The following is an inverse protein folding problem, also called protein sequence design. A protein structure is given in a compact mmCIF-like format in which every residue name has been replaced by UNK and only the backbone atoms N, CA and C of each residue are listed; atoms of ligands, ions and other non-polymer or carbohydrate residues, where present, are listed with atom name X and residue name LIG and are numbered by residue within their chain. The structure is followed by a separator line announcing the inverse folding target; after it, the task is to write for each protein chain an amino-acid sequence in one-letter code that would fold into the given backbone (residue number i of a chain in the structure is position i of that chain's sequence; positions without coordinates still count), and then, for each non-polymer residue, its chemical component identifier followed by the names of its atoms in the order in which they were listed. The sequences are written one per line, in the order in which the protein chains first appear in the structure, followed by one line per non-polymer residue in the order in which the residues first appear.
data_IF_276558775682
#
_entry.id   IF_276558775682
#
_cell.length_a   1.000
_cell.length_b   1.000
_cell.length_c   1.000
_cell.angle_alpha   90.00
_cell.angle_beta   90.00
_cell.angle_gamma   90.00
#
_symmetry.space_group_name_H-M   'P 1'
#
loop_
_entity.id
_entity.type
_entity.pdbx_description
1 polymer ?
#
# COMPACT_ATOMS: atom_id res chain seq x y z
N UNK A 1 -28.30 -30.28 3.36
CA UNK A 1 -28.25 -29.12 2.58
C UNK A 1 -28.50 -28.64 1.47
N UNK A 2 -27.31 -29.89 0.30
CA UNK A 2 -27.42 -29.29 -1.07
C UNK A 2 -28.44 -29.37 -2.01
N UNK A 3 -29.38 -30.31 -1.52
CA UNK A 3 -30.61 -30.26 -2.28
C UNK A 3 -31.88 -29.32 -1.61
N UNK A 4 -31.65 -29.01 -0.84
CA UNK A 4 -32.50 -27.45 -0.65
C UNK A 4 -31.86 -26.13 -1.05
N UNK A 5 -30.94 -25.82 -1.00
CA UNK A 5 -30.00 -25.04 -1.86
C UNK A 5 -30.12 -24.87 -3.71
N UNK A 6 -30.41 -25.96 -3.73
CA UNK A 6 -30.40 -26.32 -5.51
C UNK A 6 -31.78 -26.05 -5.31
N UNK A 7 -32.49 -26.49 -4.80
CA UNK A 7 -34.40 -26.68 -4.78
C UNK A 7 -35.00 -24.83 -4.56
N UNK A 8 -33.96 -24.11 -3.86
CA UNK A 8 -33.99 -22.96 -4.06
C UNK A 8 -33.49 -21.94 -4.71
N UNK A 9 -32.47 -22.67 -5.77
CA UNK A 9 -31.51 -21.68 -6.96
C UNK A 9 -30.77 -20.68 -6.26
N UNK A 10 -30.46 -20.96 -4.96
CA UNK A 10 -29.17 -20.34 -4.40
C UNK A 10 -27.32 -20.66 -4.65
N UNK A 11 -27.00 -19.08 -5.20
CA UNK A 11 -25.80 -19.43 -6.07
C UNK A 11 -25.23 -18.32 -4.88
N UNK A 12 -24.43 -18.26 -4.29
CA UNK A 12 -23.28 -17.29 -3.56
C UNK A 12 -22.42 -16.87 -4.96
N UNK A 13 -22.19 -15.52 -5.59
CA UNK A 13 -21.11 -15.26 -5.85
C UNK A 13 -19.72 -14.77 -5.00
N UNK A 14 -19.34 -15.52 -3.99
CA UNK A 14 -17.96 -14.92 -3.53
C UNK A 14 -17.13 -14.02 -3.72
N UNK A 15 -16.75 -14.24 -4.92
CA UNK A 15 -15.74 -12.99 -6.11
C UNK A 15 -16.40 -12.02 -6.34
N UNK A 16 -17.21 -11.49 -6.74
CA UNK A 16 -18.62 -9.80 -6.37
C UNK A 16 -18.81 -9.57 -5.25
N UNK A 17 -19.25 -10.48 -4.27
CA UNK A 17 -19.26 -9.97 -2.98
C UNK A 17 -17.52 -9.48 -2.28
N UNK A 18 -16.53 -10.23 -2.62
CA UNK A 18 -15.00 -9.50 -2.35
C UNK A 18 -14.34 -8.75 -3.28
N UNK A 19 -14.72 -8.37 -4.75
CA UNK A 19 -14.17 -7.78 -5.81
C UNK A 19 -14.62 -6.70 -5.88
N UNK A 20 -13.73 -5.56 -5.93
CA UNK A 20 -14.83 -4.16 -6.77
C UNK A 20 -13.79 -3.84 -7.90
N UNK A 21 -14.29 -2.81 -8.56
CA UNK A 21 -13.92 -2.18 -9.74
C UNK A 21 -12.11 -1.50 -8.66
N UNK A 22 -10.97 -1.86 -9.35
CA UNK A 22 -10.28 -1.14 -8.75
C UNK A 22 -9.45 0.35 -9.49
N UNK A 23 -9.20 1.51 -9.05
CA UNK A 23 -8.69 2.71 -9.59
C UNK A 23 -7.19 3.03 -9.23
N UNK A 24 -6.56 3.45 -10.02
CA UNK A 24 -5.64 4.41 -9.67
C UNK A 24 -5.22 5.75 -10.65
N UNK A 25 -5.05 6.40 -9.46
CA UNK A 25 -5.25 8.25 -9.55
C UNK A 25 -3.25 8.44 -9.56
N UNK A 26 -2.68 9.18 -10.70
CA UNK A 26 -1.37 9.34 -10.39
C UNK A 26 -1.09 10.81 -10.72
N UNK A 27 -0.78 11.70 -9.89
CA UNK A 27 -0.46 13.06 -10.33
C UNK A 27 1.22 13.79 -9.94
N UNK A 28 1.29 14.40 -10.76
CA UNK A 28 2.66 14.94 -10.40
C UNK A 28 2.61 16.53 -10.66
N UNK A 29 3.73 17.16 -10.15
CA UNK A 29 3.97 18.61 -10.39
C UNK A 29 5.43 18.33 -10.62
N UNK A 30 6.31 19.39 -11.99
CA UNK A 30 7.58 19.53 -11.81
C UNK A 30 7.29 20.91 -11.85
N UNK A 31 8.91 21.48 -11.14
CA UNK A 31 9.53 22.64 -11.35
C UNK A 31 11.03 22.54 -11.25
N UNK A 32 10.92 23.67 -12.90
CA UNK A 32 12.70 23.18 -12.54
C UNK A 32 13.06 24.60 -13.24
N UNK A 33 14.40 25.56 -12.65
CA UNK A 33 14.71 26.51 -12.86
C UNK A 33 16.40 26.23 -12.75
N UNK A 34 17.07 28.07 -12.87
CA UNK A 34 17.73 28.12 -12.87
C UNK A 34 18.40 29.20 -13.82
N UNK A 35 20.27 29.11 -13.96
CA UNK A 35 21.07 30.02 -14.57
C UNK A 35 22.03 28.87 -15.18
N UNK A 36 23.09 29.93 -15.74
CA UNK A 36 24.57 28.73 -16.00
C UNK A 36 24.89 27.99 -14.81
N UNK A 37 25.02 29.06 -14.15
CA UNK A 37 25.78 28.29 -12.61
C UNK A 37 24.94 27.51 -11.95
N UNK A 38 23.58 27.52 -11.71
CA UNK A 38 22.75 26.93 -11.07
C UNK A 38 21.79 26.50 -11.38
N UNK A 39 21.41 25.22 -10.98
CA UNK A 39 20.65 24.45 -11.13
C UNK A 39 19.47 23.36 -10.66
N UNK A 40 18.19 23.75 -10.53
CA UNK A 40 17.26 23.08 -9.45
C UNK A 40 16.01 22.49 -10.34
N UNK A 41 15.76 21.36 -9.37
CA UNK A 41 14.91 20.94 -10.00
C UNK A 41 13.94 20.18 -8.75
N UNK A 42 12.88 20.60 -8.53
CA UNK A 42 11.53 19.93 -7.57
C UNK A 42 10.90 19.31 -7.94
N UNK A 43 10.11 18.08 -7.55
CA UNK A 43 8.93 17.33 -8.03
C UNK A 43 8.00 16.93 -6.85
N UNK A 44 6.79 16.82 -6.56
CA UNK A 44 5.82 16.33 -6.05
C UNK A 44 5.00 15.64 -6.66
N UNK A 45 4.63 14.18 -6.49
CA UNK A 45 3.61 13.49 -6.28
C UNK A 45 2.49 12.94 -6.00
N UNK A 46 1.79 12.57 -6.16
CA UNK A 46 0.76 11.92 -5.34
C UNK A 46 0.39 10.39 -6.00
N UNK A 47 0.47 9.41 -5.64
CA UNK A 47 -0.38 8.14 -6.02
C UNK A 47 -1.37 7.52 -5.27
N UNK A 48 -2.89 7.12 -5.32
CA UNK A 48 -3.71 6.83 -5.14
C UNK A 48 -4.24 5.53 -5.79
N UNK A 49 -4.42 4.76 -4.86
CA UNK A 49 -4.77 2.94 -5.63
C UNK A 49 -5.86 2.58 -4.76
N UNK A 50 -7.03 2.45 -5.22
CA UNK A 50 -8.00 1.76 -4.89
C UNK A 50 -7.94 0.05 -5.47
N UNK A 51 -7.56 -0.91 -4.41
CA UNK A 51 -7.07 -2.43 -4.76
C UNK A 51 -8.73 -2.81 -5.17
N UNK A 52 -8.73 -4.04 -5.81
CA UNK A 52 -9.42 -4.69 -6.43
C UNK A 52 -10.69 -5.52 -5.16
N UNK A 53 -9.48 -5.70 -4.20
CA UNK A 53 -10.13 -6.84 -2.99
C UNK A 53 -10.88 -5.55 -1.85
N UNK A 54 -12.10 -5.50 -1.64
CA UNK A 54 -12.70 -4.69 -0.90
C UNK A 54 -11.85 -4.36 0.66
N UNK A 55 -11.79 -3.15 1.18
CA UNK A 55 -10.82 -3.08 2.68
C UNK A 55 -9.40 -2.66 1.89
N UNK A 56 -8.93 -3.11 0.58
CA UNK A 56 -7.40 -2.97 0.20
C UNK A 56 -7.57 -1.11 -0.69
N UNK A 57 -6.12 -0.55 0.02
CA UNK A 57 -5.74 0.28 -0.95
C UNK A 57 -4.36 0.56 -0.47
N UNK A 58 -4.00 1.87 -1.33
CA UNK A 58 -2.28 2.34 -1.19
C UNK A 58 -2.62 3.70 -1.35
N UNK A 59 -1.51 4.55 -0.57
CA UNK A 59 -1.43 6.09 -1.01
C UNK A 59 0.15 6.02 -1.07
N UNK A 60 0.76 6.79 -1.92
CA UNK A 60 2.11 7.47 -1.90
C UNK A 60 1.95 8.48 -2.23
N UNK A 61 2.29 9.61 -1.55
CA UNK A 61 2.93 10.86 -1.27
C UNK A 61 4.82 10.85 -1.58
N UNK A 62 4.92 11.66 -2.63
CA UNK A 62 6.78 11.65 -3.25
C UNK A 62 7.12 13.27 -2.67
N UNK A 63 8.25 13.83 -2.59
CA UNK A 63 8.89 14.97 -3.09
C UNK A 63 10.34 14.63 -3.38
N UNK A 64 10.92 15.19 -4.43
CA UNK A 64 12.05 15.22 -4.66
C UNK A 64 12.69 16.73 -4.93
N UNK A 65 14.15 16.84 -4.49
CA UNK A 65 14.50 17.85 -4.52
C UNK A 65 16.36 17.78 -5.17
N UNK A 66 16.27 18.27 -6.39
CA UNK A 66 18.18 18.02 -7.14
C UNK A 66 18.23 19.80 -7.20
N UNK A 67 19.47 19.64 -6.48
CA UNK A 67 20.18 21.04 -7.02
C UNK A 67 21.91 20.93 -7.39
N UNK A 68 22.24 21.73 -8.42
CA UNK A 68 23.36 21.35 -8.98
C UNK A 68 24.15 23.19 -8.77
N UNK A 69 25.30 23.65 -8.59
CA UNK A 69 25.72 24.74 -7.98
C UNK A 69 27.05 24.81 -8.57
N UNK A 70 27.55 25.27 -9.64
CA UNK A 70 28.96 26.19 -10.25
C UNK A 70 29.57 26.80 -8.91
N UNK A 71 30.02 26.69 -7.63
CA UNK A 71 30.15 27.61 -6.81
C UNK A 71 31.66 28.60 -7.49
N UNK A 72 32.53 27.93 -8.39
CA UNK A 72 33.62 28.52 -8.57
C UNK A 72 33.84 27.93 -10.18
N UNK A 73 34.46 28.27 -11.12
CA UNK A 73 35.09 27.42 -12.19
C UNK A 73 35.74 25.92 -11.75
N UNK A 74 36.21 25.79 -10.56
CA UNK A 74 36.60 24.85 -10.26
C UNK A 74 36.22 23.83 -9.38
N UNK A 75 34.96 24.44 -8.59
CA UNK A 75 34.41 23.65 -7.83
C UNK A 75 33.02 23.70 -8.19
N UNK A 76 32.03 22.39 -8.32
CA UNK A 76 30.89 22.29 -8.50
C UNK A 76 30.06 21.50 -7.38
N UNK A 77 29.31 21.72 -6.65
CA UNK A 77 28.15 20.85 -5.57
C UNK A 77 26.63 20.78 -5.95
N UNK A 78 26.74 19.81 -5.61
CA UNK A 78 24.69 19.60 -5.47
C UNK A 78 24.48 18.37 -4.95
N UNK A 79 23.22 18.43 -4.62
CA UNK A 79 22.18 17.17 -3.90
C UNK A 79 21.64 16.89 -4.82
N UNK A 80 20.89 15.47 -4.73
CA UNK A 80 19.17 14.52 -4.90
C UNK A 80 19.24 13.90 -3.81
N UNK A 81 17.95 14.50 -3.15
CA UNK A 81 17.60 14.77 -2.15
C UNK A 81 15.51 14.03 -2.40
N UNK A 82 15.05 12.59 -1.70
CA UNK A 82 13.66 12.31 -2.09
C UNK A 82 13.30 12.32 -0.91
N UNK A 83 12.36 12.27 -0.40
CA UNK A 83 11.54 11.86 0.92
C UNK A 83 10.24 10.99 0.28
N UNK A 84 9.46 10.22 0.28
CA UNK A 84 8.79 8.91 0.53
C UNK A 84 7.88 8.52 1.65
N UNK A 85 6.58 9.03 1.18
CA UNK A 85 5.74 8.51 2.04
C UNK A 85 4.42 7.26 1.64
N UNK A 86 4.64 6.75 2.50
CA UNK A 86 3.80 5.41 1.74
C UNK A 86 2.46 4.77 2.92
N UNK A 87 1.28 4.66 2.69
CA UNK A 87 -0.10 4.09 3.54
C UNK A 87 -0.32 3.05 2.85
N UNK A 88 -0.54 2.44 3.41
CA UNK A 88 -0.87 0.66 2.58
C UNK A 88 -1.95 0.59 3.99
N UNK A 89 -3.33 -0.26 3.10
CA UNK A 89 -4.08 -0.74 4.18
C UNK A 89 -4.01 -2.18 3.21
N UNK A 90 -3.84 -3.06 3.94
CA UNK A 90 -4.09 -4.62 3.38
C UNK A 90 -5.27 -5.46 4.26
N UNK A 91 -5.78 -5.24 5.02
CA UNK A 91 -6.57 -6.21 5.66
C UNK A 91 -6.18 -7.46 6.20
N UNK A 92 -6.77 -8.23 5.28
CA UNK A 92 -6.49 -10.07 5.52
C UNK A 92 -5.62 -10.06 4.02
N UNK A 93 -5.56 -9.05 3.01
CA UNK A 93 -4.67 -9.05 1.80
C UNK A 93 -5.76 -10.30 0.73
N UNK A 94 -4.58 -11.21 0.65
CA UNK A 94 -5.12 -12.41 -0.61
C UNK A 94 -5.86 -13.21 0.27
N UNK A 95 -5.48 -13.46 1.88
CA UNK A 95 -6.33 -14.64 1.69
C UNK A 95 -7.74 -14.62 1.93
N UNK A 96 -8.67 -12.78 1.99
CA UNK A 96 -10.07 -12.74 1.36
C UNK A 96 -10.43 -13.53 0.24
N UNK A 97 -9.87 -13.34 -1.03
CA UNK A 97 -9.61 -13.57 -2.31
C UNK A 97 -9.61 -15.55 -2.29
N UNK A 98 -8.76 -15.90 -1.20
CA UNK A 98 -8.61 -17.44 -1.16
C UNK A 98 -9.63 -18.16 -0.47
N UNK A 99 -10.61 -17.43 0.26
CA UNK A 99 -11.69 -17.70 1.01
C UNK A 99 -12.76 -17.86 0.13
N UNK A 100 -13.11 -16.67 -0.40
CA UNK A 100 -14.25 -16.33 -1.94
C UNK A 100 -14.11 -17.47 -2.72
N UNK A 101 -12.84 -17.87 -3.06
CA UNK A 101 -12.43 -19.17 -4.00
C UNK A 101 -12.89 -20.30 -3.51
N UNK A 102 -13.23 -20.92 -2.61
CA UNK A 102 -12.53 -22.17 -1.23
C UNK A 102 -14.11 -22.30 -0.73
N UNK A 103 -15.23 -20.97 -0.68
CA UNK A 103 -16.46 -21.04 0.31
C UNK A 103 -17.61 -21.95 -0.64
N UNK A 104 -18.40 -22.59 0.60
CA UNK A 104 -19.19 -23.45 -0.75
C UNK A 104 -20.21 -22.10 -1.53
N UNK A 105 -20.16 -22.24 -2.84
CA UNK A 105 -21.51 -21.05 -3.58
C UNK A 105 -22.85 -22.00 -3.47
N UNK A 106 -23.41 -22.51 -2.23
CA UNK A 106 -24.47 -23.01 -2.34
C UNK A 106 -24.58 -22.37 -0.13
N UNK A 107 -23.88 -21.59 0.27
CA UNK A 107 -23.66 -21.45 1.42
C UNK A 107 -24.19 -19.56 1.71
N UNK A 108 -24.91 -19.17 2.49
CA UNK A 108 -26.08 -17.91 2.33
C UNK A 108 -24.63 -16.89 2.97
N UNK A 109 -24.32 -15.81 2.27
CA UNK A 109 -23.21 -14.64 3.03
C UNK A 109 -24.35 -13.91 4.16
N UNK A 110 -25.10 -13.94 3.62
CA UNK A 110 -25.93 -13.34 4.88
C UNK A 110 -27.16 -13.81 5.24
N UNK A 111 -27.76 -13.05 6.55
CA UNK A 111 -29.16 -13.45 7.54
C UNK A 111 -30.36 -12.97 6.73
N UNK A 112 -31.54 -13.14 6.80
CA UNK A 112 -32.43 -12.68 6.90
C UNK A 112 -32.57 -11.17 6.54
N UNK A 113 -31.70 -10.45 7.62
CA UNK A 113 -32.03 -9.12 7.96
C UNK A 113 -30.76 -8.44 7.39
N UNK A 114 -30.03 -9.27 6.75
CA UNK A 114 -28.80 -8.72 5.70
C UNK A 114 -27.41 -8.62 6.41
N UNK A 115 -27.35 -8.62 7.77
CA UNK A 115 -25.80 -9.08 8.06
C UNK A 115 -25.10 -10.33 7.57
N UNK A 116 -23.64 -10.08 7.79
CA UNK A 116 -22.63 -11.12 7.20
C UNK A 116 -22.76 -12.16 8.15
N UNK A 117 -23.40 -13.71 7.45
CA UNK A 117 -23.17 -14.84 8.63
C UNK A 117 -21.45 -15.20 8.84
N UNK A 118 -21.04 -14.85 10.16
CA UNK A 118 -20.04 -15.36 10.28
C UNK A 118 -19.31 -16.91 9.47
N UNK A 119 -20.24 -17.73 10.18
CA UNK A 119 -19.95 -19.22 9.31
C UNK A 119 -20.63 -19.64 9.16
N UNK A 120 -20.88 -19.56 7.43
CA UNK A 120 -22.07 -19.87 6.15
C UNK A 120 -22.29 -21.10 6.30
N UNK A 121 -21.13 -21.89 6.62
CA UNK A 121 -21.42 -23.69 6.69
C UNK A 121 -21.58 -24.27 8.13
N UNK A 122 -22.45 -25.31 8.14
CA UNK A 122 -22.31 -26.06 9.49
C UNK A 122 -20.80 -26.66 9.66
N UNK A 123 -20.71 -27.21 9.00
CA UNK A 123 -19.29 -27.55 9.37
C UNK A 123 -18.31 -26.66 10.12
N UNK A 124 -18.28 -25.47 9.42
CA UNK A 124 -17.73 -24.52 10.54
C UNK A 124 -16.04 -24.13 10.32
N UNK A 125 -15.59 -24.63 9.18
CA UNK A 125 -14.41 -24.82 8.76
C UNK A 125 -13.65 -23.57 7.88
N UNK A 126 -14.27 -22.91 7.54
CA UNK A 126 -14.79 -21.42 6.93
C UNK A 126 -15.46 -20.61 7.28
N UNK A 127 -15.34 -19.18 7.33
CA UNK A 127 -15.74 -18.04 7.74
C UNK A 127 -16.22 -17.02 6.00
N UNK A 128 -17.28 -16.59 6.48
CA UNK A 128 -17.46 -15.49 5.25
C UNK A 128 -16.15 -14.92 5.37
N UNK A 129 -15.80 -14.36 3.81
CA UNK A 129 -14.88 -13.07 3.42
C UNK A 129 -15.00 -12.15 3.84
N UNK A 130 -16.30 -11.18 3.90
CA UNK A 130 -17.00 -10.16 4.07
C UNK A 130 -16.63 -10.22 5.79
N UNK A 131 -16.47 -11.04 6.47
CA UNK A 131 -16.45 -11.04 8.08
C UNK A 131 -15.15 -10.66 8.24
N UNK A 132 -13.92 -10.95 7.54
CA UNK A 132 -12.87 -10.70 7.67
C UNK A 132 -12.35 -8.81 6.88
N UNK A 133 -13.25 -8.59 5.76
CA UNK A 133 -13.41 -7.32 5.54
C UNK A 133 -13.51 -6.29 6.43
N UNK A 134 -14.41 -7.04 7.40
CA UNK A 134 -15.41 -6.35 8.19
C UNK A 134 -14.61 -5.81 9.32
N UNK A 135 -13.57 -6.92 9.62
CA UNK A 135 -13.24 -7.41 11.23
C UNK A 135 -11.92 -7.27 11.19
N UNK A 136 -10.20 -7.65 10.08
CA UNK A 136 -9.10 -7.67 10.13
C UNK A 136 -8.67 -5.94 9.44
N UNK A 137 -7.90 -5.62 10.02
CA UNK A 137 -7.43 -4.65 9.62
C UNK A 137 -5.49 -4.86 9.88
N UNK A 138 -4.55 -4.31 9.01
CA UNK A 138 -3.35 -4.25 8.29
C UNK A 138 -2.95 -3.39 7.77
N UNK A 139 -2.53 -1.99 8.59
CA UNK A 139 -2.24 -0.98 8.60
C UNK A 139 -0.86 -0.63 8.27
N UNK A 140 -0.58 0.07 7.17
CA UNK A 140 1.25 0.24 7.72
C UNK A 140 1.73 1.34 6.72
N UNK A 141 2.27 2.08 7.56
CA UNK A 141 3.12 3.25 7.01
C UNK A 141 4.45 3.54 7.54
N UNK A 142 5.16 3.67 6.02
CA UNK A 142 6.52 4.36 5.67
C UNK A 142 6.71 5.45 5.37
N UNK A 143 7.82 5.78 5.81
CA UNK A 143 8.40 7.25 5.38
C UNK A 143 10.44 6.93 5.25
N UNK A 144 10.54 7.09 4.28
CA UNK A 144 11.98 7.06 3.36
C UNK A 144 12.38 8.11 2.94
N UNK A 145 13.43 8.55 3.73
CA UNK A 145 14.18 9.91 3.32
C UNK A 145 15.43 9.58 2.99
N UNK A 146 15.66 9.92 1.67
CA UNK A 146 16.69 9.46 0.54
C UNK A 146 18.03 10.62 0.92
N UNK A 147 19.33 11.14 1.13
CA UNK A 147 19.80 12.22 0.32
C UNK A 147 21.35 12.01 0.06
N UNK A 148 21.13 12.54 -0.74
CA UNK A 148 23.14 12.78 -1.47
C UNK A 148 23.61 13.81 -1.66
N UNK A 149 24.93 14.12 -1.20
CA UNK A 149 25.70 15.58 -1.48
C UNK A 149 26.63 14.79 -2.29
N UNK A 150 27.11 16.10 -2.97
CA UNK A 150 28.67 16.04 -3.86
C UNK A 150 29.42 17.04 -4.13
N UNK A 151 30.66 16.85 -4.01
CA UNK A 151 31.32 17.68 -3.97
C UNK A 151 32.81 17.72 -5.48
N UNK A 152 32.44 18.19 -6.98
CA UNK A 152 33.52 17.80 -7.95
C UNK A 152 34.62 19.10 -7.67
N UNK A 153 35.56 18.97 -7.54
CA UNK A 153 36.95 19.79 -7.25
C UNK A 153 37.82 19.84 -8.55
N UNK A 154 37.97 20.52 -9.58
CA UNK A 154 38.87 20.41 -10.52
C UNK A 154 40.33 20.92 -9.78
N UNK A 155 41.47 19.62 -9.47
CA UNK A 155 42.54 20.32 -8.89
C UNK A 155 43.74 20.75 -9.99
N UNK A 156 43.71 20.04 -11.48
CA UNK A 156 44.41 20.81 -12.77
C UNK A 156 43.08 20.40 -13.87
N UNK A 157 43.55 20.96 -15.70
CA UNK A 157 42.90 20.97 -16.25
C UNK A 157 42.81 18.98 -16.57
N UNK A 158 44.01 18.47 -15.92
CA UNK A 158 43.97 17.04 -15.91
C UNK A 158 43.66 16.26 -15.13
N UNK A 159 43.20 16.38 -13.82
CA UNK A 159 42.81 15.74 -12.81
C UNK A 159 41.21 16.55 -11.65
N UNK A 160 40.67 15.93 -12.22
CA UNK A 160 39.06 16.14 -11.22
C UNK A 160 39.15 15.25 -9.93
N UNK A 161 38.79 15.66 -8.77
CA UNK A 161 38.09 14.85 -7.25
C UNK A 161 36.62 15.22 -7.12
N UNK A 162 36.34 13.91 -6.93
CA UNK A 162 35.05 14.14 -6.31
C UNK A 162 34.68 13.20 -5.25
N UNK A 163 34.32 13.95 -4.10
CA UNK A 163 33.71 13.16 -2.70
C UNK A 163 31.83 13.37 -2.65
N UNK A 164 31.17 12.20 -2.61
CA UNK A 164 30.16 12.03 -2.48
C UNK A 164 29.55 11.37 -0.73
N UNK A 165 28.57 11.89 -0.38
CA UNK A 165 27.79 12.01 0.98
C UNK A 165 26.43 11.45 1.05
N UNK A 166 25.77 10.38 1.38
CA UNK A 166 24.90 9.80 1.11
C UNK A 166 24.21 9.22 2.48
N UNK A 167 22.88 9.19 2.37
CA UNK A 167 22.11 8.87 3.75
C UNK A 167 20.86 8.10 2.99
N UNK A 168 20.54 6.97 3.83
CA UNK A 168 19.18 6.67 3.57
C UNK A 168 18.50 5.87 5.16
N UNK A 169 17.28 6.55 5.30
CA UNK A 169 16.71 6.82 6.58
C UNK A 169 15.36 6.20 6.07
N UNK A 170 14.67 4.72 6.71
CA UNK A 170 13.61 4.21 6.40
C UNK A 170 13.10 3.86 8.09
N UNK A 171 11.92 4.73 7.93
CA UNK A 171 11.06 4.35 9.26
C UNK A 171 9.71 3.67 8.85
N UNK A 172 9.29 2.65 9.59
CA UNK A 172 8.06 1.70 9.36
C UNK A 172 7.61 1.92 10.88
N UNK A 173 6.17 1.93 10.18
CA UNK A 173 4.55 1.33 11.46
C UNK A 173 3.92 0.29 10.81
N UNK A 174 3.38 -0.20 11.59
CA UNK A 174 2.28 -1.37 10.94
C UNK A 174 1.12 -1.47 12.48
N UNK A 175 -0.10 -1.70 12.41
CA UNK A 175 -0.78 -1.56 13.32
C UNK A 175 -1.76 -2.89 12.38
N UNK A 176 -1.93 -4.10 13.41
CA UNK A 176 -2.59 -4.85 13.37
C UNK A 176 -3.44 -5.13 14.40
N UNK A 177 -4.65 -5.72 13.40
CA UNK A 177 -6.25 -5.66 14.58
C UNK A 177 -7.03 -7.23 14.08
N UNK A 178 -7.15 -7.97 14.45
CA UNK A 178 -7.99 -8.90 14.31
C UNK A 178 -9.25 -9.53 15.39
N UNK A 179 -10.45 -9.05 14.92
CA UNK A 179 -11.28 -9.34 15.69
C UNK A 179 -11.94 -10.76 15.54
N UNK A 180 -12.92 -11.06 16.66
CA UNK A 180 -13.34 -12.71 17.06
C UNK A 180 -13.98 -13.02 15.80
N UNK A 181 -14.59 -12.47 15.09
CA UNK A 181 -14.84 -12.90 14.03
C UNK A 181 -14.00 -12.82 12.68
N UNK A 182 -13.66 -13.38 12.65
CA UNK A 182 -12.32 -13.24 11.60
C UNK A 182 -11.57 -15.06 11.65
N UNK A 183 -11.53 -14.90 10.17
CA UNK A 183 -11.05 -16.29 10.15
C UNK A 183 -9.45 -16.62 10.83
N UNK A 184 -8.63 -15.99 11.08
CA UNK A 184 -7.75 -16.32 12.28
C UNK A 184 -8.14 -16.20 13.36
N UNK A 185 -9.38 -15.88 14.49
CA UNK A 185 -9.90 -15.52 15.38
C UNK A 185 -10.50 -17.00 15.57
N UNK A 186 -11.37 -17.00 14.63
CA UNK A 186 -12.75 -18.07 15.05
C UNK A 186 -13.36 -18.21 16.39
N UNK A 187 -14.00 -16.84 16.38
CA UNK A 187 -14.77 -16.59 17.69
C UNK A 187 -13.83 -16.37 18.97
N UNK A 188 -12.69 -16.80 18.80
CA UNK A 188 -11.61 -15.87 20.32
C UNK A 188 -11.69 -14.83 20.35
N UNK A 189 -10.80 -13.90 21.46
CA UNK A 189 -10.95 -12.42 22.05
C UNK A 189 -10.55 -12.60 20.82
N UNK A 190 -10.35 -10.72 20.55
CA UNK A 190 -9.68 -10.27 19.40
C UNK A 190 -8.33 -9.67 20.21
N UNK A 191 -7.60 -9.66 19.19
CA UNK A 191 -6.09 -9.44 19.28
C UNK A 191 -5.58 -8.15 18.28
N UNK A 192 -5.02 -7.07 18.77
CA UNK A 192 -4.20 -6.35 18.24
C UNK A 192 -2.70 -6.17 18.48
N UNK A 193 -1.79 -5.87 17.44
CA UNK A 193 -0.07 -5.62 17.69
C UNK A 193 -0.08 -4.41 17.03
#
# INVERSE_FOLDING_TARGET
MDVQAITAGRSTDWQDLVLREGTQLSNEVRVTGGDEKTRFALSGGQLNQVGIVKGMDFVRRSVRFNFDHHASPRLRVGTSTSVVQSDQHLGRGDGVYSEALLNDPLAPAFDSAGNVIFKPTPDGQRVNPLSDIQNQRDDRGRVRAFGTLFADYNLSDALNWRVNFGADLTFYRRGQFWGAQTQAQQGSPANAR
#
